data_IF_568369051032
#
_entry.id   IF_568369051032
#
_cell.length_a   1.000
_cell.length_b   1.000
_cell.length_c   1.000
_cell.angle_alpha   90.00
_cell.angle_beta   90.00
_cell.angle_gamma   90.00
#
_symmetry.space_group_name_H-M   'P 1'
#
loop_
_entity.id
_entity.type
_entity.pdbx_description
1 polymer ?
#
# COMPACT_ATOMS: atom_id res chain seq x y z
N UNK A 1 9.50 -5.87 -14.28
CA UNK A 1 8.32 -6.07 -14.75
C UNK A 1 7.39 -4.39 -14.68
N UNK A 2 7.02 -3.90 -13.84
CA UNK A 2 6.53 -2.41 -13.66
C UNK A 2 6.88 -1.84 -14.98
N UNK A 3 8.71 -1.48 -15.02
CA UNK A 3 9.36 -1.07 -15.56
C UNK A 3 9.62 -0.71 -17.33
N UNK A 4 8.57 -2.51 -17.86
CA UNK A 4 8.77 -2.76 -18.77
C UNK A 4 7.31 -2.63 -19.04
N UNK A 5 6.30 -2.82 -18.31
CA UNK A 5 5.23 -2.37 -18.69
C UNK A 5 4.72 -0.99 -19.05
N UNK A 6 5.69 0.09 -17.85
CA UNK A 6 5.33 1.48 -18.26
C UNK A 6 6.18 2.02 -19.90
N UNK A 7 7.16 1.34 -20.49
CA UNK A 7 7.73 0.80 -21.49
C UNK A 7 6.56 1.50 -22.61
N UNK A 8 6.03 0.26 -22.71
CA UNK A 8 5.00 -0.10 -23.68
C UNK A 8 3.68 0.64 -23.70
N UNK A 9 3.17 1.52 -22.74
CA UNK A 9 2.46 2.34 -22.73
C UNK A 9 2.55 3.78 -23.82
N UNK A 10 1.78 4.11 -24.51
CA UNK A 10 1.64 5.60 -24.73
C UNK A 10 1.59 6.50 -23.76
N UNK A 11 2.30 8.11 -24.14
CA UNK A 11 2.20 9.24 -23.55
C UNK A 11 1.02 9.56 -22.66
N UNK A 12 0.77 9.17 -21.32
CA UNK A 12 -0.13 9.58 -20.34
C UNK A 12 -1.36 8.56 -20.44
N UNK A 13 -0.31 7.34 -20.81
CA UNK A 13 -1.23 6.30 -20.77
C UNK A 13 -1.40 5.84 -19.33
N UNK A 14 -2.51 4.67 -18.80
CA UNK A 14 -2.19 4.47 -17.10
C UNK A 14 -1.79 3.05 -17.18
N UNK A 15 -1.32 2.87 -16.06
CA UNK A 15 -0.92 1.28 -15.83
C UNK A 15 -1.69 1.27 -13.93
N UNK A 16 -2.02 -0.25 -13.91
CA UNK A 16 -2.58 -0.78 -12.90
C UNK A 16 -2.72 -1.71 -12.63
N UNK A 17 -1.86 -2.04 -11.48
CA UNK A 17 -0.93 -3.26 -11.12
C UNK A 17 -0.54 -3.19 -9.49
N UNK A 18 -1.40 -5.22 -9.69
CA UNK A 18 -1.77 -5.48 -8.11
C UNK A 18 -0.18 -6.63 -8.16
N UNK A 19 0.83 -5.90 -7.04
CA UNK A 19 2.07 -6.46 -6.63
C UNK A 19 2.23 -7.00 -5.35
N UNK A 20 3.08 -7.96 -4.35
CA UNK A 20 3.53 -7.45 -2.87
C UNK A 20 3.51 -6.10 -2.80
N UNK A 21 3.30 -5.41 -1.44
CA UNK A 21 3.50 -4.22 -1.27
C UNK A 21 5.31 -4.00 -0.95
N UNK A 22 5.78 -4.93 -0.84
CA UNK A 22 7.33 -4.39 -0.28
C UNK A 22 7.74 -4.24 -2.19
N UNK A 23 7.64 -4.57 -2.93
CA UNK A 23 8.00 -4.53 -4.29
C UNK A 23 8.62 -3.13 -4.54
N UNK A 24 7.82 -2.31 -3.84
CA UNK A 24 8.25 -0.88 -4.50
C UNK A 24 9.07 -0.04 -3.41
N UNK A 25 9.73 -1.18 -2.62
CA UNK A 25 10.24 -0.34 -1.37
C UNK A 25 11.53 -0.17 -1.14
N UNK A 26 12.18 0.96 -0.85
CA UNK A 26 13.18 1.50 -1.11
C UNK A 26 14.32 0.08 -0.37
N UNK A 27 14.09 -0.70 0.36
CA UNK A 27 15.31 -1.60 1.01
C UNK A 27 15.09 -3.00 0.62
N UNK A 28 13.89 -3.28 -1.01
CA UNK A 28 13.99 -4.31 -1.78
C UNK A 28 14.17 -4.25 -2.84
N UNK A 29 13.96 -2.86 -3.45
CA UNK A 29 14.12 -2.94 -5.38
C UNK A 29 14.71 -1.80 -5.32
N UNK A 30 15.62 -1.67 -6.25
CA UNK A 30 16.63 -0.45 -6.73
C UNK A 30 15.63 -0.25 -7.83
N UNK A 31 14.79 -0.51 -8.65
CA UNK A 31 13.60 0.01 -9.33
C UNK A 31 12.80 1.01 -8.63
N UNK A 32 12.83 1.28 -7.90
CA UNK A 32 11.39 2.61 -7.24
C UNK A 32 12.05 3.70 -8.17
N UNK A 33 12.99 4.02 -8.17
CA UNK A 33 13.38 5.43 -8.65
C UNK A 33 13.34 5.61 -9.81
N UNK A 34 13.88 4.23 -10.59
CA UNK A 34 13.54 4.33 -12.48
C UNK A 34 11.93 4.60 -12.51
N UNK A 35 10.93 4.00 -12.07
CA UNK A 35 9.88 3.33 -12.15
C UNK A 35 9.41 5.20 -12.21
N UNK A 36 9.89 5.84 -11.30
CA UNK A 36 8.88 7.38 -10.78
C UNK A 36 9.42 8.19 -11.78
N UNK A 37 10.82 7.74 -12.85
CA UNK A 37 11.07 8.66 -13.44
C UNK A 37 10.76 8.22 -14.93
N UNK A 38 10.27 7.14 -15.08
CA UNK A 38 9.26 7.55 -16.11
C UNK A 38 7.58 7.64 -15.82
N UNK A 39 7.25 7.35 -14.77
CA UNK A 39 6.04 8.11 -14.66
C UNK A 39 5.22 8.49 -13.09
N UNK A 40 4.43 9.13 -13.06
CA UNK A 40 3.63 9.62 -12.17
C UNK A 40 3.22 8.11 -11.48
N UNK A 41 3.27 8.67 -9.70
CA UNK A 41 2.56 7.54 -9.39
C UNK A 41 1.05 8.48 -8.36
N UNK A 42 0.03 8.02 -8.76
CA UNK A 42 -1.38 8.88 -8.73
C UNK A 42 -1.63 8.11 -7.52
N UNK A 43 -1.89 6.77 -7.21
CA UNK A 43 -2.60 6.06 -5.89
C UNK A 43 -1.72 4.83 -5.87
N UNK A 44 -2.07 4.31 -4.16
CA UNK A 44 -1.58 3.22 -3.90
C UNK A 44 -2.77 3.01 -3.08
N UNK A 45 -3.36 1.26 -3.00
CA UNK A 45 -4.28 0.71 -2.30
C UNK A 45 -3.89 -0.51 -1.51
N UNK A 46 -3.74 -0.81 -0.60
CA UNK A 46 -3.21 -1.18 0.20
C UNK A 46 -4.81 -2.73 0.38
N UNK A 47 -4.32 -3.89 -0.46
CA UNK A 47 -5.55 -4.68 0.04
C UNK A 47 -5.63 -5.17 1.37
N UNK A 48 -6.78 -6.05 1.46
CA UNK A 48 -6.81 -6.79 3.12
C UNK A 48 -5.60 -8.24 2.86
N UNK A 49 -5.14 -8.50 4.41
CA UNK A 49 -4.27 -9.47 4.12
C UNK A 49 -5.42 -10.83 3.62
N UNK A 50 -6.54 -10.64 3.71
CA UNK A 50 -7.09 -11.82 3.64
C UNK A 50 -7.16 -12.19 2.00
N UNK A 51 -6.99 -10.98 1.06
CA UNK A 51 -7.46 -11.22 -0.46
C UNK A 51 -6.50 -12.90 -1.17
N UNK A 52 -5.45 -13.01 -0.87
CA UNK A 52 -4.98 -14.07 -1.14
C UNK A 52 -4.60 -15.43 -0.46
N UNK A 53 -5.75 -14.80 0.29
CA UNK A 53 -5.12 -16.13 1.40
C UNK A 53 -5.41 -17.72 0.83
N UNK A 54 -6.88 -17.84 0.57
CA UNK A 54 -7.38 -19.19 -0.03
C UNK A 54 -6.07 -19.70 -0.83
N UNK A 55 -5.49 -18.81 -1.84
CA UNK A 55 -4.75 -19.22 -2.46
C UNK A 55 -3.19 -19.99 -1.68
N UNK A 56 -3.31 -20.33 -0.73
CA UNK A 56 -2.21 -20.53 0.43
C UNK A 56 -0.69 -19.49 0.36
N UNK A 57 -1.46 -18.38 0.25
CA UNK A 57 -0.57 -17.12 0.48
C UNK A 57 -0.95 -16.16 1.32
N UNK A 58 0.29 -15.70 2.51
CA UNK A 58 0.08 -14.91 3.31
C UNK A 58 0.78 -13.55 2.86
N UNK A 59 0.35 -12.84 1.84
CA UNK A 59 1.67 -11.81 1.35
C UNK A 59 0.29 -10.45 1.63
N UNK A 60 1.06 -9.79 1.86
CA UNK A 60 0.73 -8.38 2.00
C UNK A 60 0.94 -7.64 0.52
N UNK A 61 0.02 -7.67 0.00
CA UNK A 61 -0.42 -6.92 -1.73
C UNK A 61 -0.88 -5.44 -1.90
N UNK A 62 -1.00 -4.73 -2.64
CA UNK A 62 -1.59 -3.63 -3.04
C UNK A 62 -0.89 -2.96 -4.82
N UNK A 63 -3.07 -2.61 -4.42
CA UNK A 63 -2.84 -1.90 -5.51
C UNK A 63 -1.69 -0.54 -6.21
N UNK A 64 -1.34 -0.51 -7.27
CA UNK A 64 -0.52 0.70 -7.51
C UNK A 64 -1.24 1.29 -8.91
N UNK A 65 -1.87 2.33 -8.93
CA UNK A 65 -1.65 3.14 -10.19
C UNK A 65 -0.97 4.38 -10.66
N UNK A 66 -0.67 4.09 -11.82
CA UNK A 66 0.47 5.03 -12.05
C UNK A 66 -0.10 5.63 -13.68
N UNK A 67 1.00 6.71 -13.85
CA UNK A 67 0.29 7.60 -15.12
C UNK A 67 1.82 7.81 -16.04
N UNK A 68 2.02 7.33 -17.02
CA UNK A 68 3.29 7.56 -18.06
C UNK A 68 3.08 8.81 -17.92
N UNK A 69 3.94 9.92 -17.66
CA UNK A 69 4.74 11.09 -17.76
C UNK A 69 6.30 10.98 -18.50
N UNK A 70 6.66 11.68 -18.82
CA UNK A 70 7.58 12.50 -19.75
C UNK A 70 9.08 12.71 -18.63
N UNK A 71 8.02 13.89 -17.61
CA UNK A 71 8.60 14.04 -16.76
C UNK A 71 8.93 13.71 -14.98
N UNK A 72 8.03 12.04 -15.27
CA UNK A 72 7.93 11.74 -14.18
C UNK A 72 7.39 12.02 -12.74
N UNK A 73 7.36 11.30 -12.03
CA UNK A 73 7.01 11.70 -10.92
C UNK A 73 7.67 13.06 -10.19
N UNK A 74 6.74 14.25 -10.06
CA UNK A 74 7.66 15.54 -9.40
C UNK A 74 7.65 15.77 -7.95
N UNK A 75 8.38 16.26 -7.45
CA UNK A 75 8.33 16.79 -6.18
C UNK A 75 7.05 17.14 -5.15
N UNK A 76 6.51 17.74 -6.26
CA UNK A 76 5.40 18.33 -5.84
C UNK A 76 3.68 16.96 -6.11
N UNK A 77 4.29 16.44 -6.52
CA UNK A 77 2.98 15.37 -6.73
C UNK A 77 3.09 14.46 -5.62
N UNK A 78 1.10 14.19 -5.19
CA UNK A 78 0.59 13.92 -4.35
C UNK A 78 0.44 12.66 -4.71
N UNK A 79 0.54 11.39 -3.97
CA UNK A 79 0.36 9.86 -4.00
C UNK A 79 -1.42 10.18 -3.03
N UNK A 80 -2.23 9.57 -3.46
CA UNK A 80 -3.52 8.88 -2.81
C UNK A 80 -3.09 7.54 -1.71
N UNK A 81 -2.69 7.46 -0.79
CA UNK A 81 -2.79 5.89 -0.19
C UNK A 81 -4.18 5.92 0.81
N UNK A 82 -4.22 5.04 0.54
CA UNK A 82 -6.08 4.01 0.56
C UNK A 82 -5.30 3.10 1.66
N UNK A 83 -5.70 2.61 2.84
CA UNK A 83 -6.06 1.13 3.33
C UNK A 83 -7.08 0.71 3.42
N UNK A 84 -7.20 0.17 2.42
CA UNK A 84 -8.79 -0.97 2.40
C UNK A 84 -8.36 -2.35 3.28
N UNK A 85 -9.06 -1.97 4.91
CA UNK A 85 -9.10 -2.76 5.62
C UNK A 85 -9.86 -4.04 5.75
N UNK A 86 -11.17 -3.95 5.14
CA UNK A 86 -12.21 -4.84 4.98
C UNK A 86 -12.51 -4.57 3.20
N UNK A 87 -12.82 -5.43 2.35
CA UNK A 87 -13.39 -5.49 1.01
C UNK A 87 -14.68 -6.12 1.15
N UNK A 88 -15.60 -6.34 2.09
CA UNK A 88 -16.76 -6.72 1.64
C UNK A 88 -17.13 -8.71 1.36
N UNK A 89 -15.76 -9.36 0.82
CA UNK A 89 -16.15 -10.29 0.88
C UNK A 89 -15.79 -10.90 1.83
N UNK A 90 -16.73 -12.33 1.43
CA UNK A 90 -16.21 -13.63 2.75
C UNK A 90 -15.84 -14.60 2.35
N UNK A 91 -14.84 -15.24 2.20
CA UNK A 91 -14.83 -16.72 2.11
C UNK A 91 -15.68 -17.86 2.40
N UNK A 92 -16.18 -18.71 1.21
CA UNK A 92 -16.93 -19.73 1.23
C UNK A 92 -16.40 -20.71 0.34
N UNK A 93 -16.36 -22.15 1.00
CA UNK A 93 -16.19 -23.35 0.97
C UNK A 93 -16.26 -23.80 -0.69
N UNK A 94 -15.26 -24.31 -1.24
CA UNK A 94 -15.38 -24.36 -2.44
C UNK A 94 -16.17 -23.44 -3.50
N UNK A 95 -16.47 -22.10 -2.97
CA UNK A 95 -16.65 -21.03 -4.11
C UNK A 95 -15.85 -19.88 -4.35
N UNK A 96 -14.67 -19.78 -2.79
CA UNK A 96 -13.46 -18.93 -2.89
C UNK A 96 -14.13 -17.44 -2.16
N UNK A 97 -13.65 -16.13 -2.40
CA UNK A 97 -14.25 -15.19 -1.65
C UNK A 97 -15.31 -14.73 -2.76
N UNK A 98 -16.29 -14.69 -1.70
CA UNK A 98 -17.51 -14.18 -2.90
C UNK A 98 -18.34 -12.48 -1.91
N UNK A 99 -18.97 -11.78 -2.47
CA UNK A 99 -20.03 -10.93 -1.72
C UNK A 99 -21.43 -11.43 -1.47
N UNK A 100 -21.40 -12.03 -0.34
CA UNK A 100 -22.37 -13.11 -0.01
C UNK A 100 -23.13 -11.89 0.65
N UNK A 101 -22.89 -10.56 1.21
CA UNK A 101 -23.80 -9.39 1.99
C UNK A 101 -23.85 -8.33 0.94
N UNK A 102 -23.70 -8.06 -0.16
CA UNK A 102 -23.71 -7.33 -1.25
C UNK A 102 -23.09 -6.00 -0.92
N UNK A 103 -22.01 -5.99 -0.29
CA UNK A 103 -21.11 -4.97 0.31
C UNK A 103 -20.06 -4.40 -0.44
N UNK A 104 -19.97 -5.25 -1.99
CA UNK A 104 -18.64 -4.75 -2.37
C UNK A 104 -19.04 -3.41 -3.19
N UNK A 105 -20.06 -3.27 -4.17
CA UNK A 105 -20.58 -2.28 -4.56
C UNK A 105 -20.59 -0.74 -3.99
N UNK A 106 -20.87 -1.03 -2.51
CA UNK A 106 -20.26 0.10 -1.64
C UNK A 106 -19.09 0.66 -1.69
N UNK A 107 -18.27 -0.27 -1.61
CA UNK A 107 -17.02 -0.19 -1.72
C UNK A 107 -16.13 0.41 -2.37
N UNK A 108 -16.54 -0.04 -3.82
CA UNK A 108 -16.04 0.27 -4.46
C UNK A 108 -16.44 1.89 -5.41
N UNK A 109 -17.69 1.95 -5.12
CA UNK A 109 -17.99 3.36 -5.15
C UNK A 109 -17.25 4.43 -4.14
N UNK A 110 -16.80 4.35 -3.17
CA UNK A 110 -15.89 4.86 -1.66
C UNK A 110 -14.51 5.07 -2.68
N UNK A 111 -14.54 4.06 -3.20
CA UNK A 111 -12.71 4.02 -3.50
C UNK A 111 -12.68 4.51 -5.06
N UNK A 112 -13.71 4.74 -5.47
CA UNK A 112 -13.97 5.16 -6.89
C UNK A 112 -13.76 7.08 -6.63
N UNK A 113 -14.69 7.19 -5.97
CA UNK A 113 -15.37 8.53 -5.54
C UNK A 113 -14.11 9.16 -5.07
N UNK A 114 -13.23 8.58 -4.26
CA UNK A 114 -11.83 8.89 -3.45
C UNK A 114 -10.66 8.99 -4.32
N UNK A 115 -10.17 8.43 -5.45
CA UNK A 115 -9.57 8.41 -6.43
C UNK A 115 -9.70 9.70 -7.32
N UNK A 116 -11.35 9.70 -7.66
CA UNK A 116 -11.24 10.68 -9.11
C UNK A 116 -11.62 12.14 -7.81
N UNK A 117 -12.51 12.07 -7.17
CA UNK A 117 -12.38 13.56 -6.35
C UNK A 117 -11.13 13.71 -5.73
N UNK A 118 -9.99 13.23 -5.03
CA UNK A 118 -8.86 13.36 -4.56
C UNK A 118 -9.36 13.77 -3.16
N UNK A 119 -10.22 13.21 -2.71
CA UNK A 119 -10.99 13.62 -1.72
C UNK A 119 -10.11 12.87 -0.20
N UNK A 120 -10.11 13.11 0.79
CA UNK A 120 -9.06 12.43 2.04
C UNK A 120 -10.33 12.25 2.76
N UNK A 121 -10.13 10.63 3.15
CA UNK A 121 -11.19 10.32 4.23
C UNK A 121 -9.82 10.08 5.80
N UNK A 122 -10.27 10.47 7.27
CA UNK A 122 -9.91 10.44 8.39
C UNK A 122 -9.54 8.67 8.38
N UNK A 123 -8.62 8.11 8.95
CA UNK A 123 -8.24 6.57 8.86
C UNK A 123 -8.24 5.67 7.47
N UNK A 124 -8.78 6.80 6.86
CA UNK A 124 -8.84 5.83 5.35
C UNK A 124 -8.08 5.90 4.02
N UNK A 125 -7.61 6.97 3.65
CA UNK A 125 -7.08 7.31 2.92
C UNK A 125 -6.47 8.90 3.61
N UNK A 126 -4.81 9.31 2.72
CA UNK A 126 -4.07 10.27 2.42
C UNK A 126 -3.78 10.55 1.31
N UNK A 127 -3.57 12.01 1.09
CA UNK A 127 -2.43 12.44 0.25
C UNK A 127 -1.12 13.06 1.07
N UNK A 128 -0.24 12.74 0.16
CA UNK A 128 1.15 12.22 1.05
C UNK A 128 2.27 12.74 -0.52
N UNK A 129 3.36 13.16 -0.24
CA UNK A 129 4.44 13.47 -1.09
C UNK A 129 5.08 12.65 -0.69
N UNK A 130 5.89 11.82 -1.67
CA UNK A 130 7.00 10.96 -1.73
C UNK A 130 8.29 11.50 -2.22
N UNK A 131 9.29 10.96 -1.64
CA UNK A 131 10.68 10.90 -1.84
C UNK A 131 11.28 10.36 -2.38
N UNK A 132 12.30 10.41 -2.87
CA UNK A 132 13.27 9.83 -3.01
C UNK A 132 13.70 8.14 -2.16
N UNK A 133 13.31 7.41 -2.17
CA UNK A 133 13.60 6.37 -1.06
C UNK A 133 12.58 6.24 0.03
N UNK A 134 11.34 6.56 -0.25
CA UNK A 134 10.34 6.44 0.33
C UNK A 134 9.69 5.43 0.32
N UNK A 135 8.69 4.46 1.03
CA UNK A 135 7.80 3.28 0.79
C UNK A 135 6.63 3.55 0.27
N UNK A 136 6.56 3.45 -0.73
CA UNK A 136 5.07 3.03 -1.61
C UNK A 136 4.21 2.04 -1.36
N UNK A 137 4.09 1.80 0.17
CA UNK A 137 3.17 1.31 0.89
C UNK A 137 2.01 1.51 1.66
N UNK A 138 0.67 2.02 1.68
CA UNK A 138 0.32 2.74 2.78
C UNK A 138 0.14 2.40 4.55
N UNK A 139 0.93 1.07 4.28
CA UNK A 139 1.53 0.62 5.53
C UNK A 139 2.29 1.42 6.38
N UNK A 140 1.76 2.09 7.48
CA UNK A 140 2.94 3.15 7.71
C UNK A 140 2.91 4.41 7.50
N UNK A 141 2.40 5.07 6.38
CA UNK A 141 1.63 6.09 6.02
C UNK A 141 0.24 6.68 6.00
N UNK A 142 -1.20 5.44 5.96
CA UNK A 142 -2.23 6.12 6.96
C UNK A 142 -1.81 6.15 8.24
N UNK A 143 -1.94 7.44 8.74
CA UNK A 143 -1.73 7.70 10.61
C UNK A 143 -3.29 7.17 11.18
N UNK A 144 -3.18 5.95 11.50
CA UNK A 144 -4.65 5.88 11.93
C UNK A 144 -5.09 6.58 13.57
N UNK A 145 -4.87 7.40 13.77
CA UNK A 145 -5.12 8.60 14.54
C UNK A 145 -6.73 8.16 15.22
N UNK A 146 -6.77 7.09 15.49
CA UNK A 146 -7.77 6.15 16.18
C UNK A 146 -8.09 7.91 17.60
N UNK A 147 -8.98 7.65 18.48
CA UNK A 147 -8.81 8.67 19.59
C UNK A 147 -8.24 7.99 20.93
N UNK A 148 -7.47 7.23 20.54
CA UNK A 148 -6.55 6.73 21.64
C UNK A 148 -5.51 7.57 21.29
N UNK A 149 -4.82 8.17 22.18
CA UNK A 149 -3.67 8.80 22.45
C UNK A 149 -2.72 7.55 22.43
N UNK A 150 -2.04 7.38 21.66
CA UNK A 150 -0.87 6.64 21.43
C UNK A 150 0.13 7.24 21.94
N UNK A 151 0.91 6.88 22.61
CA UNK A 151 2.02 6.57 23.08
C UNK A 151 3.40 5.42 22.59
N UNK A 152 4.57 6.28 21.93
CA UNK A 152 5.40 5.60 21.26
C UNK A 152 5.88 4.46 22.85
N UNK A 153 6.00 3.13 22.57
CA UNK A 153 6.49 2.34 23.70
C UNK A 153 7.48 3.16 24.39
N UNK A 154 8.70 3.26 24.14
CA UNK A 154 9.52 4.07 24.29
C UNK A 154 9.10 5.36 25.56
N UNK A 155 8.53 5.80 25.41
CA UNK A 155 7.69 7.03 26.53
C UNK A 155 7.15 5.68 27.79
N UNK A 156 7.00 4.89 27.67
CA UNK A 156 6.47 3.85 28.56
C UNK A 156 7.17 3.18 29.66
N UNK A 157 8.34 2.28 28.42
CA UNK A 157 9.41 1.70 28.74
C UNK A 157 10.77 2.13 28.38
N UNK A 158 11.39 1.37 29.13
CA UNK A 158 12.86 1.56 28.48
C UNK A 158 13.32 0.23 28.23
N UNK A 159 13.25 -0.13 26.39
CA UNK A 159 13.38 -0.97 25.72
C UNK A 159 15.19 -1.38 25.95
N UNK A 160 15.12 -2.62 26.86
CA UNK A 160 16.91 -3.06 26.73
C UNK A 160 16.99 -4.26 26.45
N UNK A 161 18.05 -4.33 25.45
CA UNK A 161 18.30 -5.98 24.68
C UNK A 161 18.66 -6.92 25.73
N UNK A 162 18.44 -7.48 26.06
CA UNK A 162 19.02 -8.88 27.03
C UNK A 162 20.38 -9.50 26.24
N UNK A 163 21.39 -9.13 26.88
CA UNK A 163 22.88 -9.90 26.85
C UNK A 163 22.25 -11.20 26.99
N UNK A 164 22.59 -12.11 25.71
CA UNK A 164 22.60 -13.42 25.51
C UNK A 164 23.52 -14.17 26.68
N UNK A 165 23.27 -14.83 28.21
CA UNK A 165 24.14 -15.25 28.72
C UNK A 165 24.92 -16.55 28.22
N UNK A 166 26.03 -16.75 27.47
CA UNK A 166 26.07 -17.43 27.63
C UNK A 166 26.71 -18.72 28.46
N UNK A 167 25.92 -20.08 28.12
CA UNK A 167 26.14 -20.94 29.08
C UNK A 167 27.41 -21.66 28.89
N UNK A 168 28.98 -21.03 29.41
CA UNK A 168 29.76 -21.51 29.53
C UNK A 168 29.65 -22.21 30.76
N UNK A 169 29.24 -23.38 31.17
CA UNK A 169 29.41 -24.50 32.36
C UNK A 169 30.25 -25.25 32.36
N UNK A 170 30.67 -24.95 33.38
CA UNK A 170 31.98 -26.60 33.76
C UNK A 170 31.48 -27.69 33.30
#
# INVERSE_FOLDING_TARGET
FVYKALELLEPNGKLIIVMPSITLNKNVGSGTEDVLKMARLDFVIKLPLSTFREQGRTVYTSIFGFTKDSGGHRKDDRVLFYDLVDDGLVSVQHKGRVDKYKRWNAIEDAIYDVINSSKEIYDVCEKRLIYNGDTLVPYGFVEHKGQMNYYPISTLFTIQTGELQSEDGE
#
